data_IF_797534348160
#
_entry.id   IF_797534348160
#
_cell.length_a   1.000
_cell.length_b   1.000
_cell.length_c   1.000
_cell.angle_alpha   90.00
_cell.angle_beta   90.00
_cell.angle_gamma   90.00
#
_symmetry.space_group_name_H-M   'P 1'
#
loop_
_entity.id
_entity.type
_entity.pdbx_description
1 polymer ?
#
# COMPACT_ATOMS: atom_id res chain seq x y z
N UNK A 1 -6.08 1.37 24.05
CA UNK A 1 -5.77 1.51 22.99
C UNK A 1 -4.91 0.60 22.46
N UNK A 2 -6.19 -0.18 21.63
CA UNK A 2 -5.72 -1.29 21.27
C UNK A 2 -4.59 -1.31 19.81
N UNK A 3 -3.95 -2.03 19.96
CA UNK A 3 -2.49 -2.42 19.59
C UNK A 3 -3.03 -2.76 17.94
N UNK A 4 -3.90 -3.05 17.42
CA UNK A 4 -4.70 -3.77 16.58
C UNK A 4 -4.75 -2.47 15.08
N UNK A 5 -4.96 -1.32 15.92
CA UNK A 5 -5.61 0.19 15.33
C UNK A 5 -4.12 0.52 14.81
N UNK A 6 -2.68 -0.11 14.79
CA UNK A 6 -1.59 0.56 14.60
C UNK A 6 -0.42 -0.25 13.79
N UNK A 7 0.18 0.18 13.07
CA UNK A 7 1.17 -0.09 12.21
C UNK A 7 2.63 -0.16 13.06
N UNK A 8 2.71 -1.93 12.95
CA UNK A 8 4.41 -2.09 13.85
C UNK A 8 5.29 -1.24 13.07
N UNK A 9 6.32 -1.21 13.85
CA UNK A 9 7.63 -0.56 13.14
C UNK A 9 7.75 -1.43 11.52
N UNK A 10 7.73 -2.64 11.80
CA UNK A 10 7.74 -3.45 10.13
C UNK A 10 6.84 -3.34 9.39
N UNK A 11 6.00 -2.63 9.60
CA UNK A 11 4.78 -2.15 8.90
C UNK A 11 5.04 -0.99 8.19
N UNK A 12 5.25 0.27 9.12
CA UNK A 12 5.89 1.32 8.43
C UNK A 12 7.12 1.12 7.81
N UNK A 13 8.09 0.13 7.33
CA UNK A 13 9.04 -0.24 6.51
C UNK A 13 8.43 -0.82 5.07
N UNK A 14 7.75 -1.53 5.71
CA UNK A 14 6.35 -2.15 4.63
C UNK A 14 5.77 -1.29 3.93
N UNK A 15 5.43 -0.16 3.92
CA UNK A 15 4.41 0.60 4.25
C UNK A 15 5.70 1.51 3.06
N UNK A 16 6.73 2.16 3.13
CA UNK A 16 7.66 2.66 2.49
C UNK A 16 8.09 1.93 1.03
N UNK A 17 8.02 0.43 1.69
CA UNK A 17 8.40 0.00 0.35
C UNK A 17 7.26 -0.09 -0.73
N UNK A 18 5.83 -0.05 -0.20
CA UNK A 18 5.04 0.01 -1.01
C UNK A 18 4.58 1.49 -1.90
N UNK A 19 5.06 2.49 -1.34
CA UNK A 19 5.09 3.53 -1.74
C UNK A 19 6.58 3.38 -3.01
N UNK A 20 7.29 2.95 -2.81
CA UNK A 20 8.16 3.03 -3.70
C UNK A 20 7.77 2.23 -5.01
N UNK A 21 7.49 1.13 -4.55
CA UNK A 21 7.08 -0.01 -5.69
C UNK A 21 5.99 1.10 -6.50
N UNK A 22 5.26 1.39 -6.09
CA UNK A 22 4.29 2.49 -6.50
C UNK A 22 4.90 3.38 -7.74
N UNK A 23 5.60 4.39 -6.90
CA UNK A 23 6.55 5.32 -7.80
C UNK A 23 7.45 4.67 -9.26
N UNK A 24 8.17 3.42 -8.66
CA UNK A 24 9.15 3.17 -9.83
C UNK A 24 7.88 2.69 -10.57
N UNK A 25 7.29 1.99 -10.56
CA UNK A 25 6.23 1.37 -11.68
C UNK A 25 5.50 2.55 -12.26
N UNK A 26 5.19 3.41 -11.78
CA UNK A 26 4.76 4.40 -12.63
C UNK A 26 5.60 5.08 -13.62
N UNK A 27 7.15 5.19 -12.75
CA UNK A 27 8.22 5.75 -13.60
C UNK A 27 8.79 5.11 -14.54
N UNK A 28 8.65 3.90 -14.38
CA UNK A 28 8.87 3.03 -15.67
C UNK A 28 7.99 2.73 -16.65
N UNK A 29 6.57 2.96 -16.47
CA UNK A 29 5.49 3.18 -17.50
C UNK A 29 4.83 1.89 -17.09
N UNK A 30 5.15 0.92 -16.18
CA UNK A 30 4.53 0.08 -16.26
C UNK A 30 3.34 0.36 -15.74
N UNK A 31 2.45 0.92 -15.23
CA UNK A 31 1.41 1.23 -14.83
C UNK A 31 1.13 2.97 -15.09
N UNK A 32 -0.38 3.66 -15.19
CA UNK A 32 -1.04 4.58 -15.48
C UNK A 32 -0.88 5.59 -13.95
N UNK A 33 -0.70 6.75 -14.23
CA UNK A 33 -0.87 8.05 -13.37
C UNK A 33 -2.06 7.22 -12.23
N UNK A 34 -3.37 7.44 -13.24
CA UNK A 34 -4.90 6.74 -12.16
C UNK A 34 -4.58 5.70 -12.10
N UNK A 35 -3.65 4.61 -12.31
CA UNK A 35 -3.64 3.12 -11.30
C UNK A 35 -2.82 3.55 -10.17
N UNK A 36 -1.26 4.32 -10.52
CA UNK A 36 -0.95 4.95 -9.34
C UNK A 36 -1.56 5.58 -8.10
N UNK A 37 -2.05 6.33 -8.43
CA UNK A 37 -3.38 7.19 -7.16
C UNK A 37 -4.36 6.07 -6.50
N UNK A 38 -4.78 5.41 -7.95
CA UNK A 38 -5.61 4.09 -7.44
C UNK A 38 -4.87 3.75 -6.42
N UNK A 39 -3.70 2.96 -6.45
CA UNK A 39 -3.69 2.19 -5.52
C UNK A 39 -2.81 2.73 -4.44
N UNK A 40 -2.52 4.34 -3.88
CA UNK A 40 -2.50 5.11 -2.97
C UNK A 40 -3.80 5.01 -2.20
N UNK A 41 -4.84 5.66 -3.00
CA UNK A 41 -6.11 5.49 -2.46
C UNK A 41 -7.08 4.22 -1.94
N UNK A 42 -6.36 3.25 -2.24
CA UNK A 42 -6.90 2.15 -1.66
C UNK A 42 -6.49 1.96 -0.26
N UNK A 43 -5.01 1.59 0.01
CA UNK A 43 -4.32 1.77 1.03
C UNK A 43 -4.73 3.06 1.82
N UNK A 44 -4.85 4.18 1.38
CA UNK A 44 -5.38 5.13 2.64
C UNK A 44 -6.83 4.79 3.27
N UNK A 45 -8.08 4.85 2.05
CA UNK A 45 -9.22 3.49 2.72
C UNK A 45 -9.23 2.68 3.63
N UNK A 46 -8.49 1.94 3.20
CA UNK A 46 -8.20 0.95 3.98
C UNK A 46 -8.00 1.07 5.49
N UNK A 47 -6.82 2.16 5.79
CA UNK A 47 -6.25 2.39 6.83
C UNK A 47 -7.58 3.54 7.71
N UNK A 48 -8.51 4.20 7.14
CA UNK A 48 -9.28 4.77 7.23
C UNK A 48 -10.76 3.91 7.85
N UNK A 49 -10.68 2.94 7.22
CA UNK A 49 -11.77 1.79 7.86
C UNK A 49 -11.16 0.96 9.06
N UNK A 50 -10.20 0.90 9.68
CA UNK A 50 -9.63 -0.23 10.28
C UNK A 50 -9.50 -1.08 9.67
N UNK A 51 -9.19 -1.51 8.52
CA UNK A 51 -9.28 -2.98 7.92
C UNK A 51 -7.60 -3.17 7.70
N UNK A 52 -7.41 -2.83 8.67
CA UNK A 52 -5.88 -3.65 9.16
C UNK A 52 -4.90 -4.90 8.30
N UNK A 53 -5.96 -6.10 8.34
CA UNK A 53 -5.46 -6.78 7.69
C UNK A 53 -5.67 -6.91 5.95
N UNK A 54 -6.40 -6.34 5.47
CA UNK A 54 -6.57 -5.67 3.91
C UNK A 54 -4.90 -4.96 3.83
N UNK A 55 -4.59 -4.03 4.77
CA UNK A 55 -3.40 -3.27 4.30
C UNK A 55 -2.33 -4.08 4.75
N UNK A 56 -2.34 -4.69 5.59
CA UNK A 56 -1.19 -5.65 5.84
C UNK A 56 -1.07 -6.76 4.53
N UNK A 57 -1.98 -7.23 4.13
CA UNK A 57 -2.58 -8.31 2.82
C UNK A 57 -1.49 -7.50 1.44
N UNK A 58 -1.98 -5.97 1.14
CA UNK A 58 -1.36 -5.24 0.31
C UNK A 58 0.09 -4.87 0.17
N UNK A 59 0.49 -4.77 1.33
CA UNK A 59 1.86 -3.99 2.02
C UNK A 59 3.03 -5.26 1.46
N UNK A 60 2.05 -6.76 1.80
CA UNK A 60 3.13 -8.10 1.69
C UNK A 60 3.01 -8.44 -0.18
N UNK A 61 2.11 -7.95 -0.14
CA UNK A 61 1.78 -8.53 -1.90
C UNK A 61 1.92 -7.02 -2.78
N UNK A 62 2.60 -6.08 -2.29
CA UNK A 62 2.68 -4.84 -3.24
C UNK A 62 2.74 -4.80 -4.46
N UNK A 63 3.90 -5.75 -4.88
CA UNK A 63 4.22 -6.22 -6.60
C UNK A 63 3.10 -6.46 -7.40
N UNK A 64 2.26 -7.00 -7.04
CA UNK A 64 0.98 -7.63 -7.72
C UNK A 64 -0.03 -6.91 -7.20
N UNK A 65 -0.29 -6.68 -6.32
CA UNK A 65 -1.09 -5.41 -6.10
C UNK A 65 -1.50 -3.85 -6.68
N UNK A 66 -0.22 -4.04 -7.19
CA UNK A 66 0.14 -2.00 -8.26
C UNK A 66 -0.02 -2.48 -9.82
N UNK A 67 0.13 -4.00 -9.75
CA UNK A 67 0.05 -3.86 -11.07
C UNK A 67 -1.57 -4.87 -11.54
N UNK A 68 -2.16 -5.39 -10.74
CA UNK A 68 -3.44 -5.59 -10.61
C UNK A 68 -4.23 -5.58 -11.58
#
# INVERSE_FOLDING_TARGET
MDLENMLTEQEHDDLDAFLVTVLQAFKKDEITQEKAVGSLNHLIAAMDNDEYDEVRSCLRNREEFVRS
#
